data_IF_467700601508
#
_entry.id   IF_467700601508
#
_cell.length_a   1.000
_cell.length_b   1.000
_cell.length_c   1.000
_cell.angle_alpha   90.00
_cell.angle_beta   90.00
_cell.angle_gamma   90.00
#
_symmetry.space_group_name_H-M   'P 1'
#
loop_
_entity.id
_entity.type
_entity.pdbx_description
1 polymer ?
#
# COMPACT_ATOMS: atom_id res chain seq x y z
N UNK A 1 11.93 -10.51 2.96
CA UNK A 1 12.21 -9.58 2.00
C UNK A 1 10.95 -9.39 0.64
N UNK A 2 10.95 -8.17 0.23
CA UNK A 2 9.66 -8.40 -0.90
C UNK A 2 10.78 -8.88 -2.70
N UNK A 3 10.33 -9.36 -3.16
CA UNK A 3 10.95 -9.92 -3.92
C UNK A 3 11.24 -8.44 -5.00
N UNK A 4 12.81 -8.15 -5.68
CA UNK A 4 12.43 -7.26 -7.01
C UNK A 4 11.57 -7.33 -7.97
N UNK A 5 10.39 -6.62 -8.00
CA UNK A 5 10.00 -6.01 -8.98
C UNK A 5 10.09 -6.27 -10.22
N UNK A 6 11.47 -6.02 -10.75
CA UNK A 6 11.82 -6.47 -11.95
C UNK A 6 12.51 -7.44 -12.30
N UNK A 7 13.24 -8.09 -10.99
CA UNK A 7 13.22 -9.59 -11.46
C UNK A 7 12.02 -10.56 -11.27
N UNK A 8 10.71 -10.23 -10.88
CA UNK A 8 9.34 -10.91 -11.40
C UNK A 8 9.39 -10.63 -12.58
N UNK A 9 9.38 -9.46 -13.28
CA UNK A 9 8.43 -9.12 -14.39
C UNK A 9 9.45 -9.73 -15.42
N UNK A 10 10.92 -10.22 -15.24
CA UNK A 10 11.90 -11.03 -16.03
C UNK A 10 11.80 -12.30 -16.02
N UNK A 11 11.03 -12.95 -14.62
CA UNK A 11 10.84 -14.43 -14.57
C UNK A 11 9.80 -14.47 -15.14
N UNK A 12 8.53 -13.80 -15.32
CA UNK A 12 7.51 -14.11 -16.08
C UNK A 12 7.81 -13.93 -17.63
N UNK A 13 8.50 -13.21 -18.10
CA UNK A 13 8.58 -13.24 -19.47
C UNK A 13 10.03 -14.27 -20.07
N UNK A 14 10.57 -14.73 -19.20
CA UNK A 14 11.33 -16.22 -19.44
C UNK A 14 10.45 -16.74 -19.20
N UNK A 15 9.20 -17.35 -18.71
CA UNK A 15 8.75 -18.31 -18.31
C UNK A 15 7.98 -18.60 -19.71
N UNK A 16 7.29 -17.40 -19.94
CA UNK A 16 6.59 -17.18 -21.28
C UNK A 16 7.16 -17.30 -22.40
N UNK A 17 8.27 -17.33 -22.62
CA UNK A 17 9.12 -17.46 -23.90
C UNK A 17 9.85 -18.80 -23.82
N UNK A 18 9.93 -19.56 -22.42
CA UNK A 18 10.27 -21.25 -22.41
C UNK A 18 9.04 -21.73 -22.82
N UNK A 19 7.72 -21.26 -22.62
CA UNK A 19 6.47 -22.16 -22.83
C UNK A 19 6.66 -22.00 -24.40
N UNK A 20 6.60 -21.02 -25.35
CA UNK A 20 6.73 -20.48 -26.69
C UNK A 20 7.89 -21.79 -27.21
N UNK A 21 9.11 -21.51 -26.76
CA UNK A 21 10.05 -22.19 -26.95
C UNK A 21 9.50 -23.79 -27.12
N UNK A 22 9.05 -24.05 -26.36
CA UNK A 22 8.47 -25.88 -25.96
C UNK A 22 7.96 -26.11 -26.80
N UNK A 23 6.89 -25.23 -27.42
CA UNK A 23 5.97 -25.48 -28.54
C UNK A 23 6.60 -25.50 -30.15
N UNK A 24 7.01 -24.47 -29.52
CA UNK A 24 7.85 -24.54 -31.44
C UNK A 24 8.56 -25.67 -31.60
N UNK A 25 9.42 -26.07 -30.64
CA UNK A 25 10.21 -27.10 -30.12
C UNK A 25 9.81 -28.52 -30.51
N UNK A 26 8.64 -28.83 -30.21
CA UNK A 26 7.27 -30.18 -30.33
C UNK A 26 6.93 -30.04 -31.95
N UNK A 27 6.54 -28.91 -31.79
CA UNK A 27 5.85 -28.68 -33.50
C UNK A 27 6.95 -28.95 -34.19
N UNK A 28 7.70 -28.55 -34.35
CA UNK A 28 9.34 -28.69 -35.82
C UNK A 28 9.46 -30.35 -35.30
N UNK A 29 9.56 -31.21 -34.19
CA UNK A 29 9.79 -32.47 -33.89
C UNK A 29 8.70 -33.18 -34.75
N UNK A 30 7.39 -33.04 -34.22
CA UNK A 30 6.30 -33.70 -35.42
C UNK A 30 6.22 -33.23 -37.24
N UNK A 31 6.45 -32.07 -37.18
CA UNK A 31 6.46 -31.89 -38.50
C UNK A 31 7.73 -32.61 -39.11
N UNK A 32 9.34 -32.98 -38.66
CA UNK A 32 10.16 -33.78 -38.95
C UNK A 32 9.97 -34.91 -39.39
N UNK A 33 9.32 -35.28 -38.02
CA UNK A 33 8.77 -37.12 -38.42
C UNK A 33 7.76 -37.17 -38.96
N UNK A 34 6.86 -36.40 -39.75
CA UNK A 34 5.80 -35.89 -40.45
C UNK A 34 6.34 -35.97 -41.74
N UNK A 35 7.28 -35.24 -42.46
CA UNK A 35 8.32 -35.20 -43.70
C UNK A 35 9.27 -35.79 -43.98
N UNK A 36 10.01 -36.20 -42.89
CA UNK A 36 11.27 -37.25 -43.07
C UNK A 36 10.97 -38.41 -43.98
N UNK A 37 12.06 -38.82 -44.67
CA UNK A 37 11.55 -40.18 -45.21
C UNK A 37 12.23 -41.60 -44.10
N UNK A 38 12.06 -41.20 -43.32
CA UNK A 38 11.97 -42.16 -42.14
C UNK A 38 10.79 -43.57 -41.86
N UNK A 39 9.69 -43.37 -43.27
CA UNK A 39 8.73 -44.77 -43.02
C UNK A 39 9.98 -46.01 -43.37
N UNK A 40 10.94 -45.88 -43.98
CA UNK A 40 11.86 -47.55 -44.13
C UNK A 40 12.00 -48.15 -42.46
N UNK A 41 12.43 -47.18 -41.85
CA UNK A 41 12.82 -47.84 -40.39
C UNK A 41 12.59 -47.26 -39.19
N UNK A 42 11.50 -46.54 -38.84
CA UNK A 42 10.91 -46.06 -37.76
C UNK A 42 9.35 -46.04 -38.41
N UNK A 43 8.75 -46.77 -37.85
CA UNK A 43 7.29 -46.45 -38.43
C UNK A 43 6.35 -46.14 -37.68
N UNK A 44 4.70 -45.89 -37.56
CA UNK A 44 3.89 -45.60 -36.92
C UNK A 44 4.21 -45.87 -35.60
N UNK A 45 4.97 -46.40 -34.65
CA UNK A 45 5.74 -45.97 -33.42
C UNK A 45 5.77 -45.13 -33.21
N UNK A 46 7.23 -44.21 -33.96
CA UNK A 46 7.67 -43.16 -33.92
C UNK A 46 6.97 -42.26 -33.92
N UNK A 47 5.87 -42.08 -35.22
CA UNK A 47 4.60 -40.86 -35.42
C UNK A 47 3.60 -40.90 -34.04
N UNK A 48 3.77 -42.05 -33.15
CA UNK A 48 3.18 -42.18 -31.92
C UNK A 48 3.33 -41.49 -31.23
N UNK A 49 4.89 -41.71 -31.15
CA UNK A 49 5.85 -41.03 -29.69
C UNK A 49 6.60 -39.39 -29.75
N UNK A 50 6.43 -39.11 -31.32
CA UNK A 50 6.01 -37.99 -31.61
C UNK A 50 5.05 -36.60 -31.31
N UNK A 51 4.12 -37.45 -31.30
CA UNK A 51 2.73 -37.07 -31.16
C UNK A 51 2.46 -37.27 -29.04
N UNK A 52 3.15 -38.23 -28.79
CA UNK A 52 2.76 -38.41 -27.23
C UNK A 52 3.71 -37.04 -26.56
N UNK A 53 4.83 -36.91 -27.24
CA UNK A 53 5.85 -36.10 -26.73
C UNK A 53 5.37 -34.51 -27.01
N UNK A 54 4.68 -33.92 -27.96
CA UNK A 54 4.08 -32.88 -28.44
C UNK A 54 3.15 -32.91 -27.66
N UNK A 55 2.30 -33.75 -27.03
CA UNK A 55 1.12 -33.22 -26.07
C UNK A 55 1.59 -33.01 -24.62
N UNK A 56 2.93 -33.40 -24.12
CA UNK A 56 3.72 -33.72 -22.82
C UNK A 56 4.04 -32.02 -23.05
N UNK A 57 4.90 -31.57 -24.39
CA UNK A 57 5.57 -30.37 -24.32
C UNK A 57 4.39 -29.37 -24.17
N UNK A 58 2.79 -29.39 -24.83
CA UNK A 58 1.57 -28.79 -25.00
C UNK A 58 1.41 -28.58 -23.40
N UNK A 59 1.34 -29.30 -22.71
CA UNK A 59 1.44 -29.32 -21.19
C UNK A 59 1.86 -28.53 -20.53
N UNK A 60 3.10 -28.95 -20.55
CA UNK A 60 4.32 -28.49 -19.43
C UNK A 60 4.37 -26.84 -20.07
N UNK A 61 3.87 -26.54 -21.34
CA UNK A 61 3.87 -25.04 -21.71
C UNK A 61 2.74 -24.31 -20.88
N UNK A 62 1.75 -25.39 -21.25
CA UNK A 62 0.37 -24.08 -20.33
C UNK A 62 0.71 -24.44 -18.62
N UNK A 63 1.34 -25.19 -18.04
CA UNK A 63 2.00 -25.26 -16.71
C UNK A 63 3.20 -24.03 -16.34
N UNK A 64 4.07 -23.58 -17.28
CA UNK A 64 4.69 -22.45 -17.29
C UNK A 64 3.72 -21.02 -17.78
N UNK A 65 2.83 -21.13 -18.86
CA UNK A 65 2.01 -19.80 -19.09
C UNK A 65 1.27 -19.29 -17.74
N UNK A 66 0.46 -20.48 -17.06
CA UNK A 66 -0.12 -20.63 -15.87
C UNK A 66 0.92 -20.01 -14.29
N UNK A 67 2.36 -20.36 -14.55
CA UNK A 67 2.57 -20.15 -13.67
C UNK A 67 3.04 -18.66 -13.70
N UNK A 68 3.27 -18.01 -15.05
CA UNK A 68 3.85 -16.56 -15.52
C UNK A 68 2.84 -15.45 -14.98
N UNK A 69 1.33 -16.33 -15.25
CA UNK A 69 0.30 -15.99 -14.67
C UNK A 69 0.08 -15.16 -13.41
N UNK A 70 0.13 -16.34 -12.39
CA UNK A 70 -0.02 -16.58 -10.95
C UNK A 70 1.14 -15.44 -10.70
N UNK A 71 2.55 -15.26 -11.15
CA UNK A 71 3.14 -14.18 -10.89
C UNK A 71 3.20 -13.07 -10.92
N UNK A 72 2.13 -12.74 -12.66
CA UNK A 72 1.96 -11.33 -12.86
C UNK A 72 0.57 -11.01 -11.88
N UNK A 73 -0.01 -11.88 -11.70
CA UNK A 73 -1.10 -11.59 -10.41
C UNK A 73 -1.08 -10.72 -9.50
N UNK A 74 0.49 -11.74 -8.68
CA UNK A 74 1.09 -11.53 -7.47
C UNK A 74 1.97 -10.24 -7.45
N UNK A 75 2.24 -9.86 -8.74
CA UNK A 75 3.07 -8.21 -8.65
C UNK A 75 2.17 -7.35 -8.12
N UNK A 76 0.75 -7.28 -9.18
CA UNK A 76 -0.26 -6.46 -9.02
C UNK A 76 -0.50 -6.19 -8.22
N UNK A 77 -0.67 -7.13 -7.03
CA UNK A 77 -1.69 -7.18 -5.65
C UNK A 77 -0.23 -6.69 -4.56
N UNK A 78 1.08 -6.62 -4.80
CA UNK A 78 1.87 -6.09 -4.41
C UNK A 78 1.90 -4.62 -4.45
N UNK A 79 1.55 -4.35 -5.74
CA UNK A 79 1.82 -2.74 -6.04
C UNK A 79 0.81 -2.00 -5.46
N UNK A 80 -0.52 -2.81 -5.84
CA UNK A 80 -1.21 -2.28 -5.21
C UNK A 80 -1.01 -1.97 -3.41
N UNK A 81 -0.75 -2.79 -2.62
CA UNK A 81 -0.24 -2.76 -1.11
C UNK A 81 0.49 -1.58 -1.02
N UNK A 82 1.61 -1.63 -1.83
CA UNK A 82 2.62 -0.90 -1.36
C UNK A 82 2.25 0.39 -1.73
N UNK A 83 1.57 0.86 -2.78
CA UNK A 83 0.38 2.02 -2.78
C UNK A 83 -0.49 2.56 -1.80
N UNK A 84 -0.75 1.42 -0.88
CA UNK A 84 -2.04 1.62 0.18
C UNK A 84 -1.03 1.85 1.07
N UNK A 85 -0.03 1.61 1.13
CA UNK A 85 1.22 1.66 2.09
C UNK A 85 1.09 3.04 2.25
N UNK A 86 2.11 3.37 1.08
CA UNK A 86 2.51 4.73 0.88
C UNK A 86 1.46 5.89 1.30
N UNK A 87 0.25 5.51 0.98
CA UNK A 87 -1.16 6.46 0.89
C UNK A 87 -1.19 6.97 2.60
N UNK A 88 -1.28 5.58 3.08
CA UNK A 88 -1.21 5.77 4.75
C UNK A 88 -0.24 6.24 5.01
N UNK A 89 0.78 6.29 4.98
CA UNK A 89 2.17 6.81 5.39
C UNK A 89 1.90 8.27 5.35
N UNK A 90 1.49 9.02 3.92
CA UNK A 90 1.65 10.03 3.71
C UNK A 90 0.53 11.01 4.66
N UNK A 91 -0.67 10.08 4.62
CA UNK A 91 -1.71 10.79 5.75
C UNK A 91 -1.04 10.61 7.09
N UNK A 92 -0.60 9.98 7.57
CA UNK A 92 -0.37 9.56 9.05
C UNK A 92 0.87 11.10 9.26
N UNK A 93 1.82 11.22 8.12
CA UNK A 93 2.86 12.11 7.90
C UNK A 93 2.31 13.35 8.35
N UNK A 94 0.74 13.68 7.27
CA UNK A 94 0.15 14.77 7.41
C UNK A 94 -0.53 15.35 8.82
N UNK A 95 -1.13 14.14 9.15
CA UNK A 95 -1.62 14.55 10.36
C UNK A 95 -1.02 14.51 11.39
N UNK A 96 0.37 13.66 11.79
CA UNK A 96 1.56 14.21 12.68
C UNK A 96 1.94 15.32 12.60
N UNK A 97 2.35 15.99 11.51
CA UNK A 97 2.74 17.12 11.71
C UNK A 97 1.78 18.16 11.84
N UNK A 98 0.45 18.06 11.34
CA UNK A 98 0.08 18.86 11.76
C UNK A 98 -0.63 19.01 13.35
N UNK A 99 -0.59 17.84 14.12
CA UNK A 99 -1.14 18.24 15.73
C UNK A 99 0.23 18.25 16.00
N UNK A 100 1.84 18.08 15.72
CA UNK A 100 2.65 18.86 16.39
C UNK A 100 2.78 20.34 16.14
N UNK A 101 2.74 20.79 14.77
CA UNK A 101 2.29 22.55 14.67
C UNK A 101 1.06 23.22 16.04
N UNK A 102 0.22 22.06 15.77
CA UNK A 102 -1.31 22.77 16.73
C UNK A 102 -0.78 22.52 18.16
N UNK A 103 0.21 21.37 18.63
CA UNK A 103 0.51 21.63 20.22
C UNK A 103 1.60 22.61 20.33
N UNK A 104 2.60 23.00 19.28
CA UNK A 104 3.70 23.84 19.69
C UNK A 104 3.38 25.46 19.37
N UNK A 105 2.40 26.10 19.14
CA UNK A 105 1.58 26.77 18.84
C UNK A 105 0.55 27.32 18.77
N UNK A 106 -0.40 26.39 19.17
CA UNK A 106 -1.71 26.91 20.07
C UNK A 106 -1.26 27.71 21.22
N UNK A 107 -1.96 28.91 21.16
CA UNK A 107 -2.03 30.18 22.26
C UNK A 107 -3.31 30.15 22.85
N UNK A 108 -3.57 30.35 24.44
CA UNK A 108 -4.99 31.01 25.06
C UNK A 108 -5.32 32.34 24.31
N UNK A 109 -6.31 32.83 24.27
CA UNK A 109 -6.36 33.97 23.78
C UNK A 109 -7.57 34.33 24.60
N UNK A 110 -6.90 36.08 24.91
CA UNK A 110 -8.56 36.48 25.74
C UNK A 110 -8.48 37.86 25.48
N UNK A 111 -10.07 38.44 24.61
CA UNK A 111 -10.45 39.42 23.97
C UNK A 111 -11.26 39.93 23.98
N UNK A 112 -11.96 40.91 23.41
CA UNK A 112 -13.52 41.67 23.30
C UNK A 112 -13.49 41.50 22.05
N UNK A 113 -15.05 40.93 21.36
CA UNK A 113 -15.59 40.19 20.28
C UNK A 113 -17.03 41.20 20.56
N UNK A 114 -17.51 41.27 19.05
CA UNK A 114 -19.03 41.82 19.07
C UNK A 114 -19.60 39.93 19.20
N UNK A 115 -21.02 40.11 20.03
CA UNK A 115 -21.93 39.62 19.90
C UNK A 115 -22.39 38.42 19.23
N UNK A 116 -22.44 39.04 18.17
CA UNK A 116 -22.38 38.20 16.42
C UNK A 116 -21.09 37.84 15.94
N UNK A 117 -20.07 37.63 16.52
CA UNK A 117 -19.10 36.93 16.23
C UNK A 117 -18.32 36.05 16.73
N UNK A 118 -19.15 36.18 17.86
CA UNK A 118 -18.58 34.62 18.69
C UNK A 118 -18.81 33.55 18.07
N UNK A 119 -17.92 32.60 17.94
CA UNK A 119 -18.48 31.67 17.53
C UNK A 119 -18.15 30.29 18.68
N UNK A 120 -18.66 28.90 18.00
CA UNK A 120 -18.23 27.79 18.72
C UNK A 120 -17.09 27.30 19.95
N UNK A 121 -16.21 27.80 18.93
CA UNK A 121 -14.78 27.51 19.91
C UNK A 121 -14.68 28.49 20.65
N UNK A 122 -14.86 29.46 20.83
CA UNK A 122 -14.90 30.37 22.45
C UNK A 122 -15.50 29.92 23.25
N UNK A 123 -15.36 30.34 24.57
CA UNK A 123 -16.04 30.40 26.15
C UNK A 123 -16.28 32.25 26.46
N UNK A 124 -17.33 32.37 26.60
CA UNK A 124 -17.48 33.65 27.07
C UNK A 124 -16.68 34.23 28.98
N UNK A 125 -16.23 34.50 29.17
CA UNK A 125 -15.62 34.94 30.16
C UNK A 125 -16.50 36.05 31.03
N UNK A 126 -16.91 35.49 32.19
CA UNK A 126 -17.96 36.95 32.88
C UNK A 126 -19.30 36.97 32.49
N UNK A 127 -20.09 37.49 33.26
CA UNK A 127 -21.10 37.92 32.73
C UNK A 127 -21.14 39.65 32.58
N UNK A 128 -21.53 39.88 30.93
CA UNK A 128 -21.21 41.29 31.17
C UNK A 128 -22.81 42.04 30.97
N UNK A 129 -23.11 42.89 31.64
CA UNK A 129 -24.42 43.82 31.54
C UNK A 129 -24.97 42.82 30.75
N UNK A 130 -26.64 42.68 30.63
CA UNK A 130 -27.38 42.65 29.67
C UNK A 130 -27.73 43.40 28.81
N UNK A 131 -27.48 43.22 27.27
CA UNK A 131 -27.55 44.56 26.13
C UNK A 131 -26.31 44.43 25.59
N UNK A 132 -24.94 44.42 26.40
CA UNK A 132 -23.36 44.88 26.01
C UNK A 132 -23.52 44.38 24.78
N UNK A 133 -22.93 45.28 23.58
CA UNK A 133 -22.58 44.81 22.39
C UNK A 133 -21.66 44.58 22.00
N UNK A 134 -20.24 44.18 23.54
CA UNK A 134 -19.58 43.02 23.05
C UNK A 134 -19.09 42.56 24.35
N UNK A 135 -19.15 41.31 23.91
CA UNK A 135 -18.85 40.29 25.16
C UNK A 135 -17.09 39.74 25.44
N UNK A 136 -16.23 39.75 26.33
CA UNK A 136 -15.17 39.28 26.76
C UNK A 136 -15.35 37.65 26.12
N UNK A 137 -14.55 36.77 25.67
CA UNK A 137 -14.22 35.58 25.33
C UNK A 137 -12.55 35.29 25.47
N UNK A 138 -12.83 33.66 25.89
CA UNK A 138 -11.60 32.87 25.91
C UNK A 138 -11.39 31.78 24.65
N UNK A 139 -10.59 32.10 23.97
CA UNK A 139 -10.17 30.51 23.34
C UNK A 139 -9.12 30.02 22.88
N UNK A 140 -8.66 29.56 22.41
CA UNK A 140 -7.84 28.79 21.81
C UNK A 140 -7.30 29.12 20.38
N UNK A 141 -6.19 30.03 20.10
CA UNK A 141 -5.94 30.16 18.73
C UNK A 141 -4.62 29.51 18.12
N UNK A 142 -4.50 29.25 17.10
CA UNK A 142 -3.91 28.77 16.11
C UNK A 142 -3.77 29.52 14.48
N UNK A 143 -2.79 30.11 14.12
CA UNK A 143 -2.20 30.84 12.88
C UNK A 143 -3.35 32.41 12.76
N UNK A 144 -3.59 32.73 14.15
CA UNK A 144 -5.13 33.82 13.62
C UNK A 144 -6.56 32.79 13.32
N UNK A 145 -6.44 31.73 13.58
CA UNK A 145 -8.34 31.22 13.89
C UNK A 145 -8.19 31.03 15.39
N UNK A 146 -9.76 30.92 15.43
CA UNK A 146 -10.08 30.41 16.66
C UNK A 146 -9.91 28.42 16.62
N UNK A 147 -9.69 27.50 17.51
CA UNK A 147 -9.41 26.59 17.45
C UNK A 147 -10.27 25.83 18.91
N UNK A 148 -10.72 25.00 18.64
CA UNK A 148 -11.61 23.74 19.67
C UNK A 148 -10.38 23.20 20.64
N UNK A 149 -10.92 23.41 21.47
CA UNK A 149 -10.05 22.91 22.79
C UNK A 149 -10.09 21.08 22.81
N UNK A 150 -10.65 20.53 22.20
CA UNK A 150 -10.83 19.17 21.45
C UNK A 150 -9.91 18.94 20.66
N UNK A 151 -9.23 20.14 19.97
CA UNK A 151 -8.33 19.79 18.42
C UNK A 151 -7.13 19.54 19.28
N UNK A 152 -6.96 20.34 19.94
CA UNK A 152 -5.54 20.81 21.11
C UNK A 152 -5.21 19.83 21.52
N UNK A 153 -6.49 19.15 22.57
CA UNK A 153 -5.97 18.17 24.01
C UNK A 153 -5.71 16.82 22.67
N UNK A 154 -6.58 16.60 21.48
CA UNK A 154 -6.10 15.60 20.96
C UNK A 154 -5.12 15.60 20.02
N UNK A 155 -4.10 16.76 19.97
CA UNK A 155 -3.04 16.81 19.33
C UNK A 155 -1.93 16.45 20.38
N UNK A 156 -2.17 16.86 21.59
CA UNK A 156 -1.49 16.46 22.88
C UNK A 156 -1.30 15.35 23.17
N UNK A 157 -2.50 14.53 22.65
CA UNK A 157 -2.65 13.06 23.01
C UNK A 157 -1.82 12.35 21.63
N UNK A 158 -1.70 12.74 20.45
CA UNK A 158 -0.96 12.26 19.14
C UNK A 158 0.28 12.46 19.80
N UNK A 159 0.89 13.41 20.27
CA UNK A 159 2.43 13.84 20.71
C UNK A 159 2.90 13.35 21.65
N UNK A 160 2.14 13.05 22.56
CA UNK A 160 2.70 12.47 23.43
C UNK A 160 2.82 10.71 23.13
N UNK A 161 2.22 10.17 22.82
CA UNK A 161 2.19 8.99 22.09
C UNK A 161 3.34 8.58 21.02
N UNK A 162 3.74 9.88 20.06
CA UNK A 162 5.11 9.72 19.49
C UNK A 162 6.45 9.60 19.98
N UNK A 163 6.06 10.23 21.46
CA UNK A 163 6.94 9.84 22.31
C UNK A 163 7.88 8.27 22.72
N UNK A 164 6.89 7.49 22.62
CA UNK A 164 6.43 6.23 22.59
C UNK A 164 7.01 5.25 21.99
N UNK A 165 7.26 6.03 21.25
CA UNK A 165 7.54 5.21 19.53
C UNK A 165 8.93 4.69 19.67
N UNK A 166 9.33 3.08 19.73
CA UNK A 166 11.29 3.65 19.71
C UNK A 166 11.45 3.47 18.41
N UNK A 167 13.02 3.91 18.14
CA UNK A 167 13.50 4.18 17.33
C UNK A 167 13.26 2.88 16.41
N UNK A 168 13.84 2.84 15.02
CA UNK A 168 13.66 1.90 14.49
C UNK A 168 15.00 1.25 14.36
N UNK A 169 14.79 0.09 14.83
CA UNK A 169 15.96 -0.98 15.08
C UNK A 169 16.64 -0.66 16.50
N UNK A 170 15.72 -0.42 17.31
CA UNK A 170 16.14 -0.67 18.89
C UNK A 170 15.48 -1.76 19.40
N UNK A 171 16.01 -2.38 20.43
CA UNK A 171 15.71 -3.72 20.93
C UNK A 171 14.15 -3.22 21.34
N UNK A 172 13.44 -2.12 22.25
CA UNK A 172 12.79 -2.05 22.25
C UNK A 172 11.53 -2.11 20.74
N UNK A 173 12.10 -1.92 20.03
CA UNK A 173 11.30 -1.52 18.80
C UNK A 173 10.79 -3.34 18.53
N UNK A 174 11.41 -4.39 18.63
CA UNK A 174 10.95 -5.75 18.94
C UNK A 174 9.52 -6.30 19.59
N UNK A 175 9.37 -5.13 20.64
CA UNK A 175 8.56 -5.51 21.86
C UNK A 175 7.29 -4.39 21.79
N UNK A 176 6.98 -3.80 20.39
CA UNK A 176 6.13 -3.45 19.87
C UNK A 176 5.22 -3.91 19.57
N UNK A 177 3.59 -4.11 20.09
CA UNK A 177 2.87 -5.45 19.55
C UNK A 177 2.59 -4.77 18.38
N UNK A 178 2.61 -6.13 17.38
CA UNK A 178 2.08 -5.64 15.84
C UNK A 178 0.82 -5.65 15.46
N UNK A 179 0.90 -4.29 15.19
CA UNK A 179 -0.80 -3.65 14.66
C UNK A 179 -1.43 -4.60 13.40
N UNK A 180 -0.58 -5.45 13.18
CA UNK A 180 -0.80 -6.94 12.36
C UNK A 180 -2.03 -7.89 12.89
N UNK A 181 -2.11 -7.92 14.41
CA UNK A 181 -2.07 -8.54 14.86
C UNK A 181 -4.07 -8.81 15.23
N UNK A 182 -4.62 -7.75 14.71
CA UNK A 182 -6.23 -7.73 14.31
C UNK A 182 -7.00 -8.02 13.05
N UNK A 183 -5.85 -8.25 12.45
CA UNK A 183 -6.55 -9.29 10.63
C UNK A 183 -6.41 -10.37 10.37
N UNK A 184 -6.02 -11.18 11.41
CA UNK A 184 -6.09 -12.48 11.22
C UNK A 184 -7.38 -13.12 12.36
#
# INVERSE_FOLDING_TARGET
>A
MVPDPAALARLQQQLTIQALELRSRAAATVNAVQSGELPRVCGPVARAHAIALNRQAGAAAADLEHLAHQIGEHRARVAAAQQQVAAIERRTRQVLEQALDISRSARTVVTRVARDQVVPAMTLIGGGPAGAATVTVRYLEHRGTPISSAAVDNAAKIVSRLQDIPRAGSAHWLTVPSLLRGLL
#
